data_IF_094616898226
#
_entry.id   IF_094616898226
#
_cell.length_a   1.000
_cell.length_b   1.000
_cell.length_c   1.000
_cell.angle_alpha   90.00
_cell.angle_beta   90.00
_cell.angle_gamma   90.00
#
_symmetry.space_group_name_H-M   'P 1'
#
loop_
_entity.id
_entity.type
_entity.pdbx_description
1 polymer ?
#
# COMPACT_ATOMS: atom_id res chain seq x y z
N UNK A 1 -11.90 36.15 -7.03
CA UNK A 1 -11.14 35.41 -8.01
C UNK A 1 -11.51 34.19 -7.98
N UNK A 2 -12.29 34.02 -9.54
CA UNK A 2 -13.17 33.71 -10.08
C UNK A 2 -13.23 31.91 -9.88
N UNK A 3 -13.95 31.17 -9.74
CA UNK A 3 -14.05 29.67 -10.02
C UNK A 3 -14.06 29.75 -11.08
N UNK A 4 -13.01 29.22 -11.86
CA UNK A 4 -12.81 28.53 -13.09
C UNK A 4 -12.92 27.37 -12.95
N UNK A 5 -13.97 26.46 -13.82
CA UNK A 5 -13.53 24.98 -14.03
C UNK A 5 -12.83 24.59 -14.30
N UNK A 6 -11.78 23.86 -14.03
CA UNK A 6 -10.77 23.25 -14.52
C UNK A 6 -10.89 22.06 -15.36
N UNK A 7 -10.35 22.40 -16.79
CA UNK A 7 -10.92 21.65 -18.02
C UNK A 7 -9.66 20.32 -17.90
N UNK A 8 -10.28 18.96 -18.21
CA UNK A 8 -9.53 18.14 -18.58
C UNK A 8 -9.15 17.99 -20.39
N UNK A 9 -8.50 18.14 -20.89
CA UNK A 9 -7.89 18.06 -22.12
C UNK A 9 -7.93 16.38 -22.30
N UNK A 10 -8.98 15.92 -23.35
CA UNK A 10 -8.84 14.28 -23.81
C UNK A 10 -9.17 14.68 -25.35
N UNK A 11 -7.87 14.52 -25.22
CA UNK A 11 -7.85 14.81 -27.52
C UNK A 11 -8.83 16.21 -27.66
N UNK A 12 -9.44 15.98 -29.01
CA UNK A 12 -10.32 17.19 -29.22
C UNK A 12 -11.41 17.76 -28.50
N UNK A 13 -12.15 16.83 -27.20
CA UNK A 13 -13.08 17.14 -26.65
C UNK A 13 -12.25 17.56 -25.18
N UNK A 14 -13.05 18.70 -24.44
CA UNK A 14 -12.65 19.15 -23.55
C UNK A 14 -14.07 18.91 -22.42
N UNK A 15 -13.64 18.02 -21.09
CA UNK A 15 -15.05 17.43 -20.36
C UNK A 15 -14.60 18.30 -19.10
N UNK A 16 -15.48 19.20 -19.40
CA UNK A 16 -15.94 20.10 -17.37
C UNK A 16 -16.16 19.56 -16.35
N UNK A 17 -14.73 19.57 -16.03
CA UNK A 17 -14.87 19.03 -14.28
C UNK A 17 -15.37 20.22 -13.03
N UNK A 18 -16.91 19.34 -12.84
CA UNK A 18 -17.52 20.64 -11.74
C UNK A 18 -16.50 20.39 -10.70
N UNK A 19 -15.94 22.21 -10.49
CA UNK A 19 -15.48 22.18 -9.13
C UNK A 19 -16.39 22.55 -8.12
N UNK A 20 -16.15 21.63 -6.99
CA UNK A 20 -16.99 21.49 -6.02
C UNK A 20 -16.16 22.65 -4.84
N UNK A 21 -17.07 23.54 -4.10
CA UNK A 21 -16.70 24.58 -3.26
C UNK A 21 -15.78 23.44 -2.00
N UNK A 22 -15.04 23.72 -1.55
CA UNK A 22 -14.40 23.04 -1.00
C UNK A 22 -14.71 23.37 0.27
N UNK A 23 -15.85 24.19 1.10
CA UNK A 23 -16.33 24.25 2.39
C UNK A 23 -17.71 22.90 2.24
N UNK A 24 -18.30 22.97 0.76
CA UNK A 24 -19.55 21.93 0.71
C UNK A 24 -18.85 20.68 0.23
N UNK A 25 -17.70 20.10 -0.23
CA UNK A 25 -16.88 18.97 -0.16
C UNK A 25 -16.32 18.62 1.41
N UNK A 26 -15.55 19.53 1.67
CA UNK A 26 -15.37 18.84 3.63
C UNK A 26 -16.99 18.77 4.31
N UNK A 27 -18.09 19.33 4.06
CA UNK A 27 -19.14 19.01 4.58
C UNK A 27 -19.46 17.61 4.81
N UNK A 28 -19.61 16.57 3.73
CA UNK A 28 -19.71 15.56 3.50
C UNK A 28 -18.30 14.50 3.07
N UNK A 29 -17.20 15.14 3.18
CA UNK A 29 -16.03 13.94 2.77
C UNK A 29 -15.34 14.15 4.33
N UNK A 30 -15.80 12.79 4.66
CA UNK A 30 -14.73 12.03 6.24
C UNK A 30 -13.65 11.58 5.35
N UNK A 31 -12.48 12.06 6.15
CA UNK A 31 -11.36 11.44 6.36
C UNK A 31 -10.81 10.40 7.52
N UNK A 32 -10.81 8.81 6.38
CA UNK A 32 -11.32 7.40 7.35
C UNK A 32 -10.16 6.78 6.85
N UNK A 33 -9.67 5.83 8.07
CA UNK A 33 -8.25 4.82 8.02
C UNK A 33 -9.27 3.75 7.25
N UNK A 34 -9.15 3.67 6.06
CA UNK A 34 -9.53 2.27 5.46
C UNK A 34 -8.82 0.98 5.87
N UNK A 35 -8.88 0.44 6.98
CA UNK A 35 -7.79 -0.91 7.31
C UNK A 35 -7.13 -1.74 6.05
N UNK A 36 -5.63 -1.69 5.83
CA UNK A 36 -5.66 -2.11 4.70
C UNK A 36 -5.27 -3.45 5.75
N UNK A 37 -5.39 -4.97 5.10
CA UNK A 37 -5.23 -6.40 4.93
C UNK A 37 -5.52 -7.18 6.19
N UNK A 38 -7.12 -6.75 5.96
CA UNK A 38 -7.97 -7.91 6.54
C UNK A 38 -8.22 -8.88 5.39
N UNK A 39 -7.60 -10.00 4.98
CA UNK A 39 -7.64 -10.97 4.42
C UNK A 39 -8.38 -11.56 4.66
N UNK A 40 -9.79 -11.20 5.05
CA UNK A 40 -11.04 -11.96 5.84
C UNK A 40 -11.90 -12.03 4.87
N UNK A 41 -12.20 -13.27 4.18
CA UNK A 41 -13.01 -13.41 3.05
C UNK A 41 -14.10 -12.18 3.44
N UNK A 42 -14.38 -11.06 2.02
CA UNK A 42 -16.25 -10.58 2.68
C UNK A 42 -17.21 -12.01 1.94
N UNK A 43 -17.58 -12.31 3.27
CA UNK A 43 -19.04 -13.00 2.64
C UNK A 43 -20.08 -12.02 2.57
N UNK A 44 -20.40 -12.15 0.90
CA UNK A 44 -21.35 -11.85 0.47
C UNK A 44 -22.66 -12.12 1.51
N UNK A 45 -23.65 -10.73 2.04
CA UNK A 45 -24.84 -11.05 2.22
C UNK A 45 -25.59 -10.19 1.91
N UNK A 46 -26.27 -10.40 0.60
CA UNK A 46 -27.62 -9.51 0.08
C UNK A 46 -28.46 -10.02 1.11
N UNK A 47 -28.77 -8.70 1.81
CA UNK A 47 -29.71 -8.61 2.04
C UNK A 47 -30.71 -7.53 2.70
N UNK A 48 -31.62 -6.65 1.97
CA UNK A 48 -32.72 -5.64 2.40
C UNK A 48 -33.01 -6.19 3.38
N UNK A 49 -32.85 -5.63 5.17
CA UNK A 49 -34.03 -5.31 5.68
C UNK A 49 -33.94 -4.30 6.23
N UNK A 50 -35.58 -3.89 7.14
CA UNK A 50 -35.71 -2.13 7.32
C UNK A 50 -35.16 -2.30 8.57
N UNK A 51 -34.90 -0.61 8.57
CA UNK A 51 -34.21 0.07 10.01
C UNK A 51 -35.67 0.22 10.63
N UNK A 52 -34.29 -0.53 11.79
CA UNK A 52 -34.78 -0.18 13.15
C UNK A 52 -33.57 0.17 14.00
N UNK A 53 -33.72 2.01 15.10
CA UNK A 53 -32.94 2.40 15.61
C UNK A 53 -32.26 1.19 16.70
N UNK A 54 -31.20 0.57 16.21
CA UNK A 54 -30.30 -0.30 17.10
C UNK A 54 -29.48 0.96 18.31
N UNK A 55 -29.18 0.75 18.90
CA UNK A 55 -27.98 1.45 20.15
C UNK A 55 -26.82 0.63 19.60
N UNK A 56 -26.11 2.25 19.98
CA UNK A 56 -24.49 2.17 19.31
C UNK A 56 -23.98 0.94 19.54
N UNK A 57 -23.94 -0.28 19.15
CA UNK A 57 -22.44 -1.10 19.57
C UNK A 57 -21.43 -0.61 19.80
N UNK A 58 -20.60 -1.19 20.44
CA UNK A 58 -19.31 -0.44 21.14
C UNK A 58 -18.12 -0.20 19.67
N UNK A 59 -17.62 0.55 19.40
CA UNK A 59 -17.00 0.57 18.05
C UNK A 59 -15.65 -0.18 18.41
N UNK A 60 -16.04 -1.78 17.69
CA UNK A 60 -14.74 -2.65 17.97
C UNK A 60 -13.62 -2.21 16.92
N UNK A 61 -12.58 -1.71 17.54
CA UNK A 61 -11.50 -1.66 16.43
C UNK A 61 -11.24 -2.57 15.54
N UNK A 62 -10.63 -2.96 14.65
CA UNK A 62 -10.60 -3.77 14.08
C UNK A 62 -9.14 -4.51 14.19
N UNK A 63 -9.09 -5.67 14.35
CA UNK A 63 -7.85 -6.18 15.21
C UNK A 63 -6.96 -6.94 13.88
N UNK A 64 -5.63 -6.61 13.57
CA UNK A 64 -4.78 -6.91 12.30
C UNK A 64 -3.97 -7.47 12.60
N UNK A 65 -3.88 -8.87 12.06
CA UNK A 65 -2.24 -9.34 11.89
C UNK A 65 -1.60 -9.12 11.46
N UNK A 66 -0.38 -8.18 12.08
CA UNK A 66 0.69 -7.90 11.66
C UNK A 66 2.31 -8.73 11.36
N UNK A 67 2.77 -8.68 10.69
CA UNK A 67 3.78 -9.30 9.69
C UNK A 67 5.23 -8.70 11.01
N UNK A 68 5.63 -9.25 12.04
CA UNK A 68 6.97 -8.89 12.39
C UNK A 68 7.71 -8.35 11.76
N UNK A 69 8.27 -8.29 10.09
CA UNK A 69 9.33 -8.27 9.11
C UNK A 69 8.86 -7.23 8.46
N UNK A 70 7.55 -6.95 8.20
CA UNK A 70 7.20 -5.43 7.46
C UNK A 70 6.60 -4.37 8.42
N UNK A 71 7.18 -3.02 7.76
CA UNK A 71 6.19 -1.73 8.54
C UNK A 71 4.79 -2.49 8.31
N UNK A 72 3.95 -1.38 9.67
CA UNK A 72 2.71 -1.71 9.41
C UNK A 72 2.34 -0.69 8.33
N UNK A 73 0.96 -1.04 7.63
CA UNK A 73 0.52 -0.33 6.54
C UNK A 73 -1.26 0.49 6.92
N UNK A 74 -0.88 1.81 6.87
CA UNK A 74 -2.17 2.65 6.98
C UNK A 74 -2.96 2.45 5.52
N UNK A 75 -3.69 2.23 4.84
CA UNK A 75 -4.52 2.97 4.23
C UNK A 75 -5.72 3.45 4.13
N UNK A 76 -5.56 4.64 3.31
CA UNK A 76 -6.51 6.18 3.84
C UNK A 76 -7.71 5.77 2.66
N UNK A 77 -8.53 6.54 3.02
CA UNK A 77 -9.66 6.76 1.99
C UNK A 77 -9.39 7.58 0.80
N UNK A 78 -8.59 8.69 1.22
CA UNK A 78 -8.26 9.80 0.22
C UNK A 78 -6.44 10.12 0.39
N UNK A 79 -6.17 9.71 -0.25
CA UNK A 79 -4.37 10.84 -0.83
C UNK A 79 -3.91 11.67 0.70
N UNK A 80 -3.00 11.27 1.29
CA UNK A 80 -2.43 11.37 2.63
C UNK A 80 -1.28 13.25 1.81
N UNK A 81 -1.44 13.98 2.44
CA UNK A 81 -0.35 15.40 2.31
C UNK A 81 0.16 15.53 3.13
N UNK A 82 0.45 15.15 4.25
CA UNK A 82 0.76 15.65 5.59
C UNK A 82 0.63 14.51 6.77
N UNK A 83 1.15 14.62 7.79
CA UNK A 83 0.95 13.38 9.22
C UNK A 83 1.87 14.64 10.37
N UNK A 84 1.09 14.47 10.97
CA UNK A 84 2.17 14.72 13.01
C UNK A 84 2.17 14.00 13.36
N UNK A 85 3.55 13.36 13.67
CA UNK A 85 3.52 11.82 14.75
C UNK A 85 3.23 12.84 16.38
N UNK A 86 3.24 13.97 16.31
CA UNK A 86 2.83 14.54 17.72
C UNK A 86 1.63 14.02 18.61
N UNK A 87 0.56 13.77 17.62
CA UNK A 87 -0.48 13.22 17.60
C UNK A 87 -0.95 11.79 17.61
N UNK A 88 -0.02 11.27 17.79
CA UNK A 88 0.13 9.93 17.45
C UNK A 88 0.57 8.95 18.82
N UNK A 89 0.03 7.71 19.02
CA UNK A 89 0.60 6.96 19.97
C UNK A 89 0.05 5.69 20.21
N UNK A 90 1.61 5.24 20.36
CA UNK A 90 2.01 3.76 20.22
C UNK A 90 2.03 3.18 21.46
N UNK A 91 1.46 2.20 21.61
CA UNK A 91 1.55 1.22 22.91
C UNK A 91 2.01 -0.22 22.70
N UNK A 92 2.57 -0.70 23.35
CA UNK A 92 3.00 -2.12 23.51
C UNK A 92 2.44 -3.06 24.85
N UNK A 93 1.82 -3.45 24.45
CA UNK A 93 0.81 -4.00 26.24
C UNK A 93 0.41 -3.28 26.82
N UNK A 94 0.01 -2.19 26.59
CA UNK A 94 -0.22 -1.41 27.32
C UNK A 94 0.14 -0.34 27.73
N UNK A 95 1.61 -0.51 27.45
CA UNK A 95 2.87 0.54 28.01
C UNK A 95 3.38 1.16 26.42
N UNK A 96 3.89 2.74 26.95
CA UNK A 96 3.59 3.75 25.77
C UNK A 96 5.06 3.24 25.16
N UNK A 97 5.35 3.07 23.94
CA UNK A 97 6.20 3.07 23.33
C UNK A 97 6.44 4.88 22.30
N UNK A 98 7.98 4.83 21.94
CA UNK A 98 8.56 5.89 21.19
C UNK A 98 7.82 5.75 19.71
N UNK A 99 6.98 6.74 19.25
CA UNK A 99 6.58 6.57 17.87
C UNK A 99 7.99 6.76 16.91
N UNK A 100 7.29 6.10 15.66
CA UNK A 100 8.73 5.28 15.18
C UNK A 100 8.51 6.45 13.77
N UNK A 101 9.86 6.24 12.66
CA UNK A 101 9.44 6.56 11.34
C UNK A 101 8.40 6.75 10.84
N UNK A 102 7.90 7.33 9.89
CA UNK A 102 6.64 7.05 8.91
C UNK A 102 7.67 7.44 7.77
N UNK A 103 6.74 6.68 6.71
CA UNK A 103 6.95 7.13 5.31
C UNK A 103 5.63 6.94 4.73
N UNK A 104 5.54 7.92 3.30
CA UNK A 104 4.28 7.89 2.36
C UNK A 104 4.95 6.91 1.56
N UNK A 105 3.78 5.60 1.05
CA UNK A 105 4.03 5.14 -0.44
C UNK A 105 4.57 6.43 -1.44
N UNK A 106 5.65 5.91 -2.13
CA UNK A 106 5.80 6.87 -3.54
C UNK A 106 4.89 6.56 -4.68
N UNK A 107 4.65 5.43 -4.66
CA UNK A 107 3.44 5.35 -5.87
C UNK A 107 1.71 4.82 -5.34
N UNK A 108 1.48 4.84 -4.08
CA UNK A 108 0.30 5.22 -3.76
C UNK A 108 0.12 6.22 -2.77
N UNK A 109 -0.42 7.31 -2.47
CA UNK A 109 -0.09 8.52 -1.92
C UNK A 109 -1.73 7.79 -0.63
N UNK A 110 -2.19 6.97 -1.24
CA UNK A 110 -3.23 6.76 -0.31
C UNK A 110 -2.40 5.76 1.31
N UNK A 111 -1.63 5.01 1.35
CA UNK A 111 -0.70 4.45 2.28
C UNK A 111 0.85 5.06 2.87
N UNK A 112 0.41 4.77 4.20
CA UNK A 112 1.63 5.86 4.82
C UNK A 112 1.89 3.86 5.77
N UNK A 113 3.08 3.84 5.69
CA UNK A 113 4.00 3.12 6.36
C UNK A 113 4.70 3.50 7.72
N UNK A 114 4.34 2.69 8.59
CA UNK A 114 4.98 3.15 9.92
C UNK A 114 6.27 2.01 10.47
N UNK A 115 7.27 2.69 10.46
CA UNK A 115 8.49 1.07 10.31
C UNK A 115 8.73 1.25 12.03
N UNK A 116 8.00 -0.05 12.15
CA UNK A 116 8.17 -0.74 14.14
C UNK A 116 8.81 -1.67 14.06
N UNK A 117 10.06 -1.70 14.76
CA UNK A 117 10.73 -2.89 15.26
C UNK A 117 9.70 -3.76 16.16
N UNK A 118 8.89 -4.76 15.21
CA UNK A 118 7.89 -5.54 16.04
C UNK A 118 8.65 -6.31 17.34
N UNK A 119 8.12 -6.53 18.20
CA UNK A 119 8.09 -7.92 19.42
C UNK A 119 7.16 -9.21 18.68
N UNK A 120 7.95 -10.02 18.05
CA UNK A 120 6.45 -11.15 17.61
C UNK A 120 5.48 -11.47 18.86
N UNK A 121 4.62 -11.84 18.37
CA UNK A 121 3.61 -12.51 19.29
C UNK A 121 2.93 -11.15 20.79
N UNK A 122 3.57 -10.40 20.39
CA UNK A 122 3.00 -9.06 21.43
C UNK A 122 1.33 -8.36 20.40
N UNK A 123 1.47 -7.67 21.20
CA UNK A 123 -0.08 -6.79 21.16
C UNK A 123 0.08 -5.49 20.85
N UNK A 124 0.59 -4.63 19.67
CA UNK A 124 0.11 -3.34 20.29
C UNK A 124 -0.76 -2.18 19.50
N UNK A 125 -0.91 -1.10 20.11
CA UNK A 125 -1.95 -0.25 19.56
C UNK A 125 -1.52 0.98 19.01
N UNK A 126 -1.72 1.38 17.65
CA UNK A 126 -1.45 2.41 17.22
C UNK A 126 -2.62 3.26 17.20
N UNK A 127 -2.60 4.47 17.79
CA UNK A 127 -3.98 5.41 17.87
C UNK A 127 -3.49 6.89 17.11
N UNK A 128 -4.23 7.34 16.54
CA UNK A 128 -3.60 8.79 15.57
C UNK A 128 -5.26 9.62 16.25
N UNK A 129 -4.60 10.94 16.88
CA UNK A 129 -5.69 11.74 17.48
C UNK A 129 -6.28 12.25 16.48
N UNK A 130 -7.42 13.52 16.76
CA UNK A 130 -7.85 14.44 15.72
C UNK A 130 -6.91 15.20 15.07
N UNK A 131 -7.11 15.37 13.78
CA UNK A 131 -5.53 16.63 13.11
C UNK A 131 -4.29 15.76 12.77
N UNK A 132 -4.11 14.68 13.15
CA UNK A 132 -2.95 13.66 12.97
C UNK A 132 -2.48 13.25 11.72
N UNK A 133 -3.37 13.50 10.67
CA UNK A 133 -3.36 13.20 9.27
C UNK A 133 -4.36 14.51 8.45
N UNK A 134 -3.78 14.57 7.37
CA UNK A 134 -3.99 15.70 6.71
C UNK A 134 -4.29 14.89 5.18
N UNK A 135 -5.49 15.74 4.09
CA UNK A 135 -5.36 14.80 3.35
C UNK A 135 -5.03 15.89 2.08
N UNK A 136 -4.95 15.90 0.67
CA UNK A 136 -4.84 16.40 -0.32
C UNK A 136 -5.32 17.83 -0.34
N UNK A 137 -6.47 17.60 0.33
CA UNK A 137 -7.87 18.76 0.44
C UNK A 137 -7.54 19.38 1.52
N UNK A 138 -6.61 19.82 2.55
CA UNK A 138 -6.43 20.02 3.44
C UNK A 138 -7.43 19.77 4.77
N UNK A 139 -8.25 18.46 4.22
CA UNK A 139 -8.96 18.04 5.35
C UNK A 139 -8.36 16.96 6.28
N UNK A 140 -8.54 16.97 8.00
CA UNK A 140 -7.74 16.14 8.67
C UNK A 140 -8.71 15.03 9.25
N UNK A 141 -8.66 14.31 9.71
CA UNK A 141 -9.17 12.94 10.72
C UNK A 141 -10.00 14.32 12.07
N UNK A 142 -11.17 14.00 11.84
CA UNK A 142 -11.88 14.78 13.21
C UNK A 142 -11.77 13.56 13.89
N UNK A 143 -11.88 12.35 13.81
CA UNK A 143 -12.04 11.24 14.97
C UNK A 143 -10.60 10.70 15.11
N UNK A 144 -10.69 10.36 16.69
CA UNK A 144 -9.91 9.31 16.70
C UNK A 144 -9.58 8.00 16.22
N UNK A 145 -8.64 7.47 15.48
CA UNK A 145 -8.58 6.32 14.62
C UNK A 145 -7.52 5.49 15.29
N UNK A 146 -7.95 4.11 15.98
CA UNK A 146 -7.02 3.30 16.64
C UNK A 146 -7.26 1.98 16.00
N UNK A 147 -6.01 1.46 15.96
CA UNK A 147 -5.85 0.26 15.43
C UNK A 147 -5.05 -0.61 15.95
N UNK A 148 -5.81 -1.86 16.42
CA UNK A 148 -4.90 -3.05 17.16
C UNK A 148 -4.44 -3.98 16.50
N UNK A 149 -3.10 -3.99 16.63
CA UNK A 149 -1.76 -5.03 16.41
C UNK A 149 -1.33 -6.12 16.64
N UNK A 150 -2.36 -7.49 16.30
CA UNK A 150 -1.53 -8.72 16.60
C UNK A 150 -0.26 -8.83 15.76
N UNK A 151 0.48 -8.91 16.70
CA UNK A 151 2.16 -9.26 15.62
C UNK A 151 2.48 -10.73 15.66
N UNK A 152 2.32 -11.28 14.12
CA UNK A 152 2.39 -12.84 14.51
C UNK A 152 3.60 -13.28 14.63
N UNK A 153 3.96 -14.79 14.92
CA UNK A 153 5.08 -15.39 15.17
C UNK A 153 6.27 -15.16 13.45
N UNK A 154 7.16 -14.97 13.97
CA UNK A 154 8.60 -14.61 12.43
C UNK A 154 8.47 -16.33 11.36
N UNK A 155 8.23 -17.46 12.23
CA UNK A 155 7.61 -18.55 12.20
C UNK A 155 7.03 -19.08 11.16
N UNK A 156 6.16 -18.28 10.72
CA UNK A 156 5.33 -18.02 9.84
C UNK A 156 5.46 -17.63 8.84
N UNK A 157 6.57 -16.90 8.34
CA UNK A 157 7.11 -16.19 6.90
C UNK A 157 8.26 -16.65 6.79
N UNK A 158 8.77 -16.26 5.46
CA UNK A 158 9.89 -16.78 4.74
C UNK A 158 10.50 -15.51 4.17
N UNK A 159 11.48 -15.61 3.81
CA UNK A 159 12.61 -14.59 3.05
C UNK A 159 12.72 -15.42 1.60
N UNK A 160 12.41 -14.23 0.73
CA UNK A 160 13.15 -14.45 -0.50
C UNK A 160 14.65 -14.04 -1.03
N UNK A 161 15.82 -14.46 -1.24
CA UNK A 161 16.53 -13.94 -1.38
C UNK A 161 16.56 -14.14 -3.30
N UNK A 162 16.23 -12.86 -3.63
CA UNK A 162 16.02 -13.13 -5.28
C UNK A 162 17.60 -12.88 -5.93
N UNK A 163 17.80 -13.13 -6.77
CA UNK A 163 18.88 -12.58 -7.72
C UNK A 163 18.57 -12.65 -9.37
N UNK A 164 18.35 -11.86 -9.62
CA UNK A 164 17.98 -11.20 -11.26
C UNK A 164 19.59 -11.04 -12.27
N UNK A 165 19.17 -12.15 -13.09
CA UNK A 165 20.63 -11.99 -14.30
C UNK A 165 20.13 -11.37 -15.72
N UNK A 166 20.75 -11.20 -16.61
CA UNK A 166 21.10 -11.18 -17.36
C UNK A 166 20.25 -9.35 -17.81
N UNK A 167 20.91 -8.77 -16.72
CA UNK A 167 20.28 -7.45 -17.14
C UNK A 167 21.30 -6.63 -17.95
N UNK A 168 21.01 -5.11 -18.14
CA UNK A 168 21.98 -4.11 -19.28
C UNK A 168 22.22 -2.89 -18.25
N UNK A 169 23.67 -3.06 -17.66
CA UNK A 169 24.16 -1.77 -17.12
C UNK A 169 23.89 -0.41 -17.41
N UNK A 170 23.16 0.37 -16.70
CA UNK A 170 22.86 1.84 -16.96
C UNK A 170 21.09 1.04 -17.38
N UNK A 171 20.45 0.42 -17.81
CA UNK A 171 19.09 0.12 -18.12
C UNK A 171 18.30 0.02 -16.90
N UNK A 172 17.01 0.54 -17.47
CA UNK A 172 16.02 1.23 -16.14
C UNK A 172 14.62 -0.36 -16.27
N UNK A 173 14.67 -1.17 -14.52
CA UNK A 173 13.51 -2.06 -14.81
C UNK A 173 12.24 -2.20 -13.79
N UNK A 174 11.75 -2.50 -14.31
CA UNK A 174 10.65 -2.56 -13.06
C UNK A 174 10.08 -4.27 -12.56
N UNK A 175 10.69 -4.16 -11.46
CA UNK A 175 10.03 -5.63 -10.65
C UNK A 175 8.87 -5.74 -10.12
N UNK A 176 7.78 -6.23 -10.09
CA UNK A 176 6.66 -6.04 -9.36
C UNK A 176 6.56 -7.92 -8.92
N UNK A 177 6.17 -7.57 -7.68
CA UNK A 177 5.84 -8.99 -7.11
C UNK A 177 4.72 -9.32 -6.89
N UNK A 178 3.88 -10.49 -7.07
CA UNK A 178 2.38 -10.61 -7.32
C UNK A 178 1.85 -11.56 -6.34
N UNK A 179 1.29 -11.57 -6.05
CA UNK A 179 0.24 -12.75 -5.26
C UNK A 179 -1.40 -12.73 -5.84
N UNK A 180 -1.44 -13.65 -6.41
CA UNK A 180 -2.33 -14.08 -7.81
C UNK A 180 -2.90 -13.11 -8.58
N UNK A 181 -3.70 -11.99 -8.66
CA UNK A 181 -3.84 -10.68 -9.53
C UNK A 181 -3.63 -9.63 -8.77
N UNK A 182 -2.66 -9.47 -7.94
CA UNK A 182 -2.52 -8.06 -6.81
C UNK A 182 -0.87 -8.11 -6.75
N UNK A 183 -0.57 -6.70 -7.67
CA UNK A 183 0.88 -6.74 -6.84
C UNK A 183 0.97 -6.12 -5.65
N UNK A 184 1.74 -6.65 -5.03
CA UNK A 184 1.99 -6.89 -3.49
C UNK A 184 3.34 -5.58 -3.02
N UNK A 185 4.34 -6.11 -4.02
CA UNK A 185 5.51 -4.94 -3.85
C UNK A 185 5.70 -4.83 -5.55
N UNK A 186 6.30 -3.23 -5.51
CA UNK A 186 6.58 -3.14 -7.10
C UNK A 186 8.02 -2.17 -6.74
N UNK A 187 8.92 -2.36 -7.22
CA UNK A 187 10.61 -1.96 -7.10
C UNK A 187 11.05 -1.81 -8.44
N UNK A 188 11.30 -0.31 -8.89
CA UNK A 188 11.72 -0.06 -9.77
C UNK A 188 13.08 0.52 -9.32
N UNK A 189 14.30 0.08 -10.53
CA UNK A 189 15.16 0.56 -10.20
C UNK A 189 16.37 0.04 -11.72
N UNK A 190 17.63 1.35 -11.42
CA UNK A 190 18.49 1.44 -12.53
C UNK A 190 19.95 -0.05 -12.02
N UNK A 191 19.55 -1.03 -12.95
CA UNK A 191 20.66 -2.08 -12.98
C UNK A 191 21.87 -1.48 -13.39
N UNK A 192 23.08 -1.59 -12.25
CA UNK A 192 24.23 -1.10 -12.11
C UNK A 192 25.66 -1.93 -13.19
N UNK A 193 24.97 -3.89 -12.41
CA UNK A 193 25.91 -4.68 -13.04
C UNK A 193 24.55 -5.64 -14.25
N UNK A 194 25.13 -6.46 -14.87
CA UNK A 194 24.49 -7.79 -15.53
C UNK A 194 23.63 -8.60 -14.54
N UNK A 195 23.80 -8.35 -12.86
CA UNK A 195 23.09 -8.84 -11.99
C UNK A 195 22.75 -8.07 -10.84
N UNK A 196 21.51 -8.09 -10.42
CA UNK A 196 20.82 -7.57 -8.82
C UNK A 196 20.44 -9.08 -8.11
N UNK A 197 20.71 -8.23 -6.86
CA UNK A 197 20.17 -8.37 -5.82
C UNK A 197 19.31 -8.39 -4.65
N UNK A 198 18.28 -9.00 -4.58
CA UNK A 198 17.36 -7.80 -3.79
C UNK A 198 16.32 -9.33 -2.56
N UNK A 199 16.33 -8.30 -1.89
CA UNK A 199 15.72 -9.31 -0.36
C UNK A 199 14.32 -8.93 -0.31
N UNK A 200 13.17 -9.92 -0.06
CA UNK A 200 11.92 -9.59 0.15
C UNK A 200 11.57 -10.36 1.77
N UNK A 201 11.84 -9.89 2.46
CA UNK A 201 11.28 -10.59 3.78
C UNK A 201 9.98 -10.55 4.17
N UNK A 202 9.77 -11.41 5.22
CA UNK A 202 7.86 -11.54 5.76
C UNK A 202 7.10 -11.65 4.67
N UNK A 203 7.56 -13.06 3.77
CA UNK A 203 6.52 -13.32 2.69
C UNK A 203 5.91 -15.03 3.27
N UNK A 204 4.22 -15.17 2.92
CA UNK A 204 3.75 -15.85 3.65
C UNK A 204 4.33 -16.96 2.58
N UNK A 205 3.74 -18.24 3.41
CA UNK A 205 3.51 -19.68 2.50
C UNK A 205 3.16 -19.94 1.80
N UNK A 206 3.04 -19.61 0.23
CA UNK A 206 2.38 -19.83 -0.98
C UNK A 206 2.86 -19.17 -1.70
N UNK A 207 2.29 -19.46 -2.95
CA UNK A 207 3.10 -18.99 -4.46
C UNK A 207 3.07 -17.59 -4.53
N UNK A 208 4.04 -17.46 -5.25
CA UNK A 208 3.90 -15.79 -5.78
C UNK A 208 4.82 -15.70 -7.51
N UNK A 209 4.16 -14.78 -8.41
CA UNK A 209 4.78 -14.49 -9.38
C UNK A 209 5.50 -13.53 -9.79
N UNK A 210 6.76 -13.68 -10.25
CA UNK A 210 7.82 -12.47 -10.57
C UNK A 210 7.10 -11.88 -12.06
N UNK A 211 7.49 -10.85 -12.02
CA UNK A 211 7.75 -9.87 -13.09
C UNK A 211 8.22 -8.86 -13.75
N UNK A 212 9.24 -8.67 -14.27
CA UNK A 212 10.71 -7.77 -14.68
C UNK A 212 9.83 -7.20 -16.52
N UNK A 213 10.15 -6.05 -15.66
CA UNK A 213 9.43 -5.05 -16.85
C UNK A 213 10.64 -4.71 -17.40
N UNK A 214 11.54 -4.57 -18.70
CA UNK A 214 12.34 -3.60 -19.50
C UNK A 214 11.66 -2.05 -19.87
N UNK A 215 11.80 -0.86 -18.95
CA UNK A 215 11.26 0.05 -18.37
C UNK A 215 11.87 1.26 -19.46
N UNK A 216 12.13 0.75 -20.53
CA UNK A 216 12.33 2.05 -21.89
C UNK A 216 12.55 3.05 -21.62
N UNK A 217 11.38 4.09 -21.27
CA UNK A 217 11.16 5.38 -21.22
C UNK A 217 11.13 5.78 -19.78
N UNK A 218 11.44 4.99 -18.47
CA UNK A 218 11.58 4.91 -17.17
C UNK A 218 10.38 6.14 -16.39
N UNK A 219 8.92 5.05 -17.25
CA UNK A 219 7.94 6.11 -16.03
C UNK A 219 7.44 5.13 -15.20
N UNK A 220 7.74 3.65 -14.82
CA UNK A 220 7.68 2.47 -13.95
C UNK A 220 6.93 2.40 -13.91
N UNK A 221 6.19 2.01 -15.21
CA UNK A 221 5.38 0.76 -15.67
C UNK A 221 5.21 0.24 -17.26
N UNK A 222 4.78 -0.55 -17.51
CA UNK A 222 4.84 -1.36 -18.21
C UNK A 222 4.30 -0.93 -19.83
N UNK A 223 4.79 -0.55 -20.79
CA UNK A 223 3.94 0.36 -21.82
C UNK A 223 3.86 -0.62 -23.70
N UNK A 224 2.54 -0.77 -23.36
CA UNK A 224 2.49 -1.92 -25.14
C UNK A 224 2.70 -1.07 -26.01
N UNK A 225 2.97 -1.54 -27.04
CA UNK A 225 2.98 -0.97 -28.38
C UNK A 225 2.11 -0.11 -28.74
N UNK A 226 2.77 1.08 -29.64
CA UNK A 226 1.80 1.77 -30.35
C UNK A 226 2.02 1.73 -32.01
N UNK A 227 0.92 0.57 -32.10
CA UNK A 227 0.89 0.11 -34.10
C UNK A 227 1.24 1.59 -34.74
N UNK A 228 0.42 3.29 -34.72
CA UNK A 228 1.02 4.48 -35.52
C UNK A 228 2.68 4.86 -35.36
N UNK A 229 3.03 4.67 -34.51
CA UNK A 229 4.51 4.86 -33.69
C UNK A 229 5.26 3.77 -34.24
N UNK A 230 5.06 2.81 -34.91
CA UNK A 230 5.93 1.67 -34.64
C UNK A 230 6.41 1.06 -33.59
N UNK A 231 6.11 1.35 -32.69
CA UNK A 231 6.85 1.19 -31.29
C UNK A 231 6.35 0.00 -31.07
N UNK A 232 7.29 -0.88 -30.74
CA UNK A 232 7.29 -2.56 -30.02
C UNK A 232 6.32 -2.19 -28.07
N UNK A 233 5.84 -3.10 -27.83
CA UNK A 233 5.98 -2.88 -26.49
C UNK A 233 6.99 -3.44 -25.78
N UNK A 234 7.15 -2.72 -24.71
CA UNK A 234 8.07 -3.01 -23.66
C UNK A 234 8.36 -4.53 -23.10
N UNK A 235 9.55 -5.11 -23.25
CA UNK A 235 9.52 -6.47 -23.01
C UNK A 235 9.76 -6.99 -21.67
N UNK A 236 8.54 -8.04 -21.19
CA UNK A 236 8.46 -8.20 -19.82
C UNK A 236 9.01 -9.65 -19.81
N UNK A 237 9.40 -10.16 -18.76
CA UNK A 237 10.22 -11.75 -18.21
C UNK A 237 9.00 -12.02 -17.49
N UNK A 238 8.57 -13.62 -16.94
CA UNK A 238 7.63 -13.72 -15.71
C UNK A 238 8.38 -15.21 -14.88
N UNK A 239 8.08 -14.86 -14.07
CA UNK A 239 8.21 -16.22 -13.46
C UNK A 239 7.43 -16.72 -12.29
N UNK A 240 6.89 -17.95 -11.86
CA UNK A 240 6.26 -17.97 -10.96
C UNK A 240 6.86 -19.01 -10.11
N UNK A 241 6.67 -18.53 -8.54
CA UNK A 241 8.08 -19.10 -7.70
C UNK A 241 7.08 -20.48 -7.34
N UNK A 242 7.53 -21.78 -6.92
CA UNK A 242 7.48 -22.69 -6.26
C UNK A 242 6.65 -22.25 -4.66
N UNK A 243 6.19 -22.62 -4.14
CA UNK A 243 5.44 -22.06 -2.91
C UNK A 243 6.48 -22.08 -1.49
N UNK A 244 6.59 -20.99 -1.12
CA UNK A 244 7.61 -20.85 0.18
C UNK A 244 7.10 -21.36 1.06
N UNK A 245 8.53 -22.25 1.82
CA UNK A 245 8.18 -22.98 3.15
C UNK A 245 7.91 -21.64 4.16
N UNK A 246 7.35 -21.41 5.21
CA UNK A 246 7.77 -21.38 6.44
C UNK A 246 8.74 -20.99 6.83
N UNK A 247 9.40 -20.38 7.64
CA UNK A 247 10.31 -20.02 8.83
C UNK A 247 12.02 -20.42 7.62
N UNK A 248 12.08 -20.35 6.18
CA UNK A 248 12.94 -20.52 5.41
C UNK A 248 13.34 -19.19 4.42
N UNK A 249 14.69 -19.16 4.47
CA UNK A 249 15.23 -18.57 3.55
C UNK A 249 15.42 -19.57 1.83
N UNK A 250 14.81 -18.98 1.37
CA UNK A 250 14.54 -19.06 0.15
C UNK A 250 15.97 -18.50 -1.12
N UNK A 251 16.50 -19.31 -1.81
CA UNK A 251 17.36 -18.31 -2.70
C UNK A 251 16.57 -18.86 -4.01
N UNK A 252 16.68 -17.68 -5.20
CA UNK A 252 15.75 -17.82 -6.49
C UNK A 252 16.61 -16.79 -7.47
N UNK A 253 16.73 -17.83 -8.64
CA UNK A 253 17.68 -16.90 -10.09
C UNK A 253 16.24 -16.31 -11.09
N UNK A 254 16.53 -15.61 -11.33
CA UNK A 254 15.27 -14.92 -12.11
C UNK A 254 15.92 -13.85 -13.80
#
# INVERSE_FOLDING_TARGET
PANRPWNLLAGADTIPVPFRDKAVFASKHRFTLESALSSAKKGSSNKFDKETPQSAAPVTNPVISQNPLRAAELLFNAPVERWDTAFWRLQLDSLAQSIPMSRLDSLSPHKLYVDIRWKPEKKYRLTLLPGAVTDVWGISNTDTLALDLNVASEKRFSTLNLTLKNLQPGASYVLEFIDSKTVLEKRIFTATTDSEKMLFPGLESKPYTLRLIDDLNRNGRWDPGNYLEHRQPETLRSKTLEPLRANWEVEEDF
#
